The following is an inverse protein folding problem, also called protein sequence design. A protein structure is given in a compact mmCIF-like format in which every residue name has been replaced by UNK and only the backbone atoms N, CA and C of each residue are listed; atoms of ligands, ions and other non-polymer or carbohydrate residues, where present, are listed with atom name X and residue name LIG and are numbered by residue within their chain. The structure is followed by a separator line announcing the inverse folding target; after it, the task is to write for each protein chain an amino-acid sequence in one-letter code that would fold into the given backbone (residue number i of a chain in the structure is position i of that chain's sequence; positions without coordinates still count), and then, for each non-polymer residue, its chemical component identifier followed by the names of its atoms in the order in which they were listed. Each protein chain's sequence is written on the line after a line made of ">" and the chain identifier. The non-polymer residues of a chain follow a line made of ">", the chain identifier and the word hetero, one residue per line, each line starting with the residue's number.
data_IF_401141392865
#
_entry.id   IF_401141392865
#
_cell.length_a   1.000
_cell.length_b   1.000
_cell.length_c   1.000
_cell.angle_alpha   90.00
_cell.angle_beta   90.00
_cell.angle_gamma   90.00
#
_symmetry.space_group_name_H-M   'P 1'
#
loop_
_entity.id
_entity.type
_entity.pdbx_description
1 polymer ?
#
# COMPACT_ATOMS: atom_id res chain seq x y z
N UNK A 1 -17.16 -53.23 7.19
CA UNK A 1 -17.08 -52.34 6.44
C UNK A 1 -17.40 -51.01 7.04
N UNK A 2 -16.63 -51.41 8.56
CA UNK A 2 -16.33 -49.62 9.13
C UNK A 2 -15.08 -48.84 8.97
N UNK A 3 -14.21 -49.16 8.74
CA UNK A 3 -12.79 -48.90 8.88
C UNK A 3 -13.36 -47.43 7.48
N UNK A 4 -13.74 -47.48 6.44
CA UNK A 4 -13.53 -46.96 5.29
C UNK A 4 -14.42 -45.59 5.75
N UNK A 5 -15.54 -45.70 5.72
CA UNK A 5 -16.42 -44.41 6.57
C UNK A 5 -15.49 -43.50 7.68
N UNK A 6 -14.69 -44.00 8.82
CA UNK A 6 -14.21 -43.45 9.45
C UNK A 6 -12.77 -42.58 8.78
N UNK A 7 -12.11 -43.35 7.71
CA UNK A 7 -10.98 -42.65 7.10
C UNK A 7 -11.78 -41.38 5.74
N UNK A 8 -12.78 -41.83 5.48
CA UNK A 8 -13.37 -40.52 4.74
C UNK A 8 -14.06 -39.34 5.64
N UNK A 9 -14.18 -39.57 6.90
CA UNK A 9 -15.01 -38.31 8.04
C UNK A 9 -13.63 -37.93 8.82
N UNK A 10 -12.42 -38.67 9.09
CA UNK A 10 -11.25 -38.47 9.56
C UNK A 10 -10.41 -37.55 8.45
N UNK A 11 -10.29 -37.97 7.65
CA UNK A 11 -9.59 -37.33 6.41
C UNK A 11 -9.89 -35.33 5.69
N UNK A 12 -11.39 -35.99 5.61
CA UNK A 12 -12.20 -34.53 5.38
C UNK A 12 -12.13 -33.56 6.64
N UNK A 13 -12.34 -34.15 7.65
CA UNK A 13 -12.06 -33.33 8.55
C UNK A 13 -10.71 -32.25 8.69
N UNK A 14 -9.63 -33.36 8.29
CA UNK A 14 -8.37 -32.90 8.73
C UNK A 14 -8.18 -31.89 7.17
N UNK A 15 -8.34 -32.53 5.99
CA UNK A 15 -8.27 -31.75 5.22
C UNK A 15 -9.17 -30.41 5.17
N UNK A 16 -10.19 -29.95 5.84
CA UNK A 16 -10.91 -28.71 6.01
C UNK A 16 -10.19 -28.14 7.14
N UNK A 17 -9.80 -28.67 7.76
CA UNK A 17 -8.86 -27.97 8.98
C UNK A 17 -7.42 -27.06 8.37
N UNK A 18 -7.18 -27.90 7.77
CA UNK A 18 -6.15 -27.50 6.53
C UNK A 18 -5.53 -26.37 5.94
N UNK A 19 -6.79 -26.25 5.67
CA UNK A 19 -7.52 -25.16 4.39
C UNK A 19 -8.01 -23.84 5.39
N UNK A 20 -8.66 -24.26 6.20
CA UNK A 20 -9.34 -22.99 7.13
C UNK A 20 -7.70 -22.57 7.57
N UNK A 21 -7.14 -23.31 8.50
CA UNK A 21 -5.38 -22.98 8.81
C UNK A 21 -4.63 -21.56 7.92
N UNK A 22 -4.33 -22.00 6.13
CA UNK A 22 -4.27 -21.37 5.64
C UNK A 22 -5.03 -20.16 4.79
N UNK A 23 -6.40 -20.43 4.83
CA UNK A 23 -6.98 -19.13 5.00
C UNK A 23 -6.52 -18.02 5.99
N UNK A 24 -6.76 -18.59 7.23
CA UNK A 24 -6.13 -17.26 8.33
C UNK A 24 -4.61 -17.02 8.15
N UNK A 25 -3.86 -17.38 8.12
CA UNK A 25 -2.32 -17.46 7.22
C UNK A 25 -2.69 -16.03 6.35
N UNK A 26 -3.04 -16.33 5.26
CA UNK A 26 -3.44 -15.49 4.23
C UNK A 26 -3.95 -14.29 4.54
N UNK A 27 -4.94 -14.11 5.42
CA UNK A 27 -5.64 -13.08 5.93
C UNK A 27 -4.57 -12.30 7.21
N UNK A 28 -3.53 -13.20 7.82
CA UNK A 28 -2.90 -12.46 8.69
C UNK A 28 -1.71 -11.80 7.93
N UNK A 29 -0.89 -12.28 6.81
CA UNK A 29 -0.05 -11.93 5.73
C UNK A 29 -0.62 -11.09 5.09
N UNK A 30 -1.96 -10.97 4.61
CA UNK A 30 -2.40 -9.43 3.91
C UNK A 30 -2.39 -8.11 4.75
N UNK A 31 -2.75 -8.53 6.25
CA UNK A 31 -2.30 -7.21 7.16
C UNK A 31 -1.16 -6.66 7.69
N UNK A 32 -0.01 -7.97 7.53
CA UNK A 32 0.90 -7.19 7.23
C UNK A 32 1.96 -7.07 6.41
N UNK A 33 1.28 -7.19 5.47
CA UNK A 33 1.44 -6.28 3.78
C UNK A 33 0.75 -5.04 4.42
N UNK A 34 -0.49 -4.65 4.29
CA UNK A 34 -0.82 -3.56 4.73
C UNK A 34 -0.32 -2.81 5.83
N UNK A 35 0.18 -3.37 6.84
CA UNK A 35 0.73 -2.29 7.30
C UNK A 35 2.54 -2.01 7.06
N UNK A 36 2.85 -2.67 6.68
CA UNK A 36 4.40 -2.37 5.43
C UNK A 36 4.12 -1.22 4.79
N UNK A 37 3.26 -1.47 3.86
CA UNK A 37 2.81 -0.64 2.96
C UNK A 37 2.19 0.56 3.36
N UNK A 38 1.68 0.84 4.63
CA UNK A 38 1.55 2.00 5.30
C UNK A 38 2.91 2.54 6.37
N UNK A 39 3.69 1.51 6.47
CA UNK A 39 4.98 2.00 6.95
C UNK A 39 5.61 3.20 5.59
N UNK A 40 5.60 2.06 4.59
CA UNK A 40 6.34 3.00 3.48
C UNK A 40 5.66 4.15 2.80
N UNK A 41 4.44 4.36 3.14
CA UNK A 41 3.60 5.67 2.76
C UNK A 41 4.05 6.71 4.09
N UNK A 42 3.90 6.17 4.97
CA UNK A 42 4.45 7.27 6.17
C UNK A 42 6.25 7.87 5.85
N UNK A 43 6.77 6.79 5.61
CA UNK A 43 8.14 7.01 5.13
C UNK A 43 7.88 8.61 3.81
N UNK A 44 7.58 7.55 2.75
CA UNK A 44 7.73 8.37 1.77
C UNK A 44 7.11 9.99 1.54
N UNK A 45 5.74 10.20 2.26
CA UNK A 45 4.96 11.31 2.98
C UNK A 45 6.58 12.22 3.55
N UNK A 46 7.41 11.49 4.69
CA UNK A 46 8.33 12.20 5.58
C UNK A 46 9.39 12.97 4.54
N UNK A 47 9.78 11.76 3.56
CA UNK A 47 10.63 11.96 2.91
C UNK A 47 10.43 13.63 1.88
N UNK A 48 8.98 13.16 0.96
CA UNK A 48 8.58 13.87 0.19
C UNK A 48 8.56 15.46 1.42
N UNK A 49 8.05 15.99 2.45
CA UNK A 49 7.81 17.24 2.53
C UNK A 49 9.65 17.32 3.29
N UNK A 50 10.60 16.93 3.25
CA UNK A 50 11.73 17.04 3.52
C UNK A 50 12.53 17.74 1.87
N UNK A 51 12.20 17.03 1.14
CA UNK A 51 12.21 17.33 -0.23
C UNK A 51 11.97 18.67 -0.73
N UNK A 52 10.80 18.57 -0.27
CA UNK A 52 9.88 20.41 -0.33
C UNK A 52 10.54 21.33 0.72
N UNK A 53 10.80 21.05 1.95
CA UNK A 53 11.54 22.30 2.58
C UNK A 53 13.16 22.37 1.82
N UNK A 54 13.57 21.60 1.56
CA UNK A 54 15.37 21.55 0.76
C UNK A 54 15.18 22.42 -0.26
N UNK A 55 13.97 21.95 -1.15
CA UNK A 55 13.45 22.77 -2.74
C UNK A 55 13.44 24.42 -2.21
N UNK A 56 12.48 24.83 -1.18
CA UNK A 56 12.00 25.98 -0.73
C UNK A 56 13.60 26.68 0.23
N UNK A 57 14.30 25.81 0.75
CA UNK A 57 15.32 26.51 0.88
C UNK A 57 16.57 26.67 0.15
N UNK A 58 16.40 25.83 -0.69
CA UNK A 58 17.85 26.42 -1.90
C UNK A 58 17.17 27.57 -2.57
N UNK A 59 15.68 27.77 -2.83
CA UNK A 59 15.56 28.94 -3.45
C UNK A 59 15.20 29.94 -2.72
N UNK A 60 15.34 30.13 -1.30
CA UNK A 60 15.62 31.69 -0.33
C UNK A 60 17.10 31.74 -0.52
N UNK A 61 18.21 30.73 -0.46
CA UNK A 61 19.69 30.95 -0.59
C UNK A 61 19.67 31.72 -1.93
N UNK A 62 19.10 31.36 -3.10
CA UNK A 62 19.52 31.41 -4.38
C UNK A 62 19.10 33.25 -4.54
N UNK A 63 17.64 33.29 -4.06
CA UNK A 63 17.20 34.55 -3.97
C UNK A 63 18.26 35.73 -3.17
N UNK A 64 18.67 35.16 -1.92
CA UNK A 64 19.40 35.84 -1.12
C UNK A 64 20.78 36.29 -2.09
N UNK A 65 21.54 35.31 -2.47
CA UNK A 65 22.71 35.65 -3.45
C UNK A 65 22.45 36.53 -4.31
N UNK A 66 21.30 36.56 -4.95
CA UNK A 66 21.01 37.21 -6.29
C UNK A 66 20.90 38.95 -5.96
N UNK A 67 20.13 38.66 -4.33
CA UNK A 67 19.89 40.06 -4.11
C UNK A 67 21.14 40.91 -3.32
N UNK A 68 22.05 40.19 -2.70
CA UNK A 68 23.58 40.42 -2.59
C UNK A 68 24.32 40.78 -3.16
N UNK A 69 24.25 40.16 -4.67
CA UNK A 69 24.91 40.41 -6.01
C UNK A 69 24.52 41.72 -6.52
N UNK A 70 23.07 41.97 -6.92
CA UNK A 70 22.72 42.90 -6.94
C UNK A 70 22.82 44.44 -6.51
N UNK A 71 22.85 44.59 -5.23
CA UNK A 71 23.29 45.42 -3.94
C UNK A 71 25.05 45.72 -4.45
N UNK A 72 25.30 44.67 -4.47
CA UNK A 72 27.03 45.10 -4.69
C UNK A 72 26.92 45.67 -5.62
N UNK A 73 26.26 45.23 -6.85
CA UNK A 73 26.56 46.06 -8.30
C UNK A 73 26.14 47.47 -8.53
N UNK A 74 25.35 48.28 -7.66
CA UNK A 74 24.73 49.62 -7.68
C UNK A 74 23.87 49.62 -8.62
N UNK A 75 23.62 48.87 -9.21
CA UNK A 75 22.72 48.70 -10.31
C UNK A 75 20.92 48.94 -10.08
N UNK A 76 20.83 48.74 -8.60
CA UNK A 76 19.42 48.84 -7.93
C UNK A 76 18.37 47.67 -8.41
N UNK A 77 17.08 47.25 -7.37
CA UNK A 77 16.28 46.69 -7.94
C UNK A 77 15.24 47.18 -9.27
N UNK A 78 15.47 47.20 -10.32
CA UNK A 78 14.42 47.82 -10.88
C UNK A 78 14.65 47.09 -12.26
N UNK A 79 13.08 46.97 -12.55
CA UNK A 79 12.24 46.77 -13.79
C UNK A 79 12.68 44.90 -14.09
N UNK A 80 13.31 44.72 -15.20
CA UNK A 80 13.55 42.96 -15.20
C UNK A 80 14.02 42.35 -14.07
N UNK A 81 14.67 43.08 -13.07
CA UNK A 81 15.24 42.01 -12.49
C UNK A 81 14.53 41.41 -11.42
N UNK A 82 13.77 42.15 -10.56
CA UNK A 82 12.67 41.95 -9.82
C UNK A 82 11.63 40.99 -10.52
N UNK A 83 11.03 41.35 -11.97
CA UNK A 83 10.34 40.16 -12.39
C UNK A 83 10.42 39.07 -12.41
N UNK A 84 12.03 38.69 -13.18
CA UNK A 84 12.75 37.29 -13.15
C UNK A 84 12.77 37.00 -11.86
N UNK A 85 13.21 37.34 -10.63
CA UNK A 85 13.43 37.06 -9.45
C UNK A 85 12.00 36.89 -8.59
N UNK A 86 10.84 37.37 -8.76
CA UNK A 86 9.88 37.31 -8.54
C UNK A 86 9.01 35.96 -9.27
N UNK A 87 9.51 35.44 -10.68
CA UNK A 87 8.90 34.23 -11.91
C UNK A 87 9.81 33.44 -10.87
N UNK A 88 11.10 33.89 -10.93
CA UNK A 88 12.15 32.43 -10.20
C UNK A 88 11.63 31.50 -8.87
N UNK A 89 10.88 32.90 -7.91
CA UNK A 89 10.23 31.83 -6.29
C UNK A 89 9.17 31.53 -6.52
N UNK A 90 8.46 32.08 -7.55
CA UNK A 90 7.33 31.79 -7.95
C UNK A 90 7.31 30.08 -8.37
N UNK A 91 8.01 29.42 -10.14
CA UNK A 91 8.42 28.57 -10.29
C UNK A 91 8.86 27.63 -9.21
N UNK A 92 9.91 27.75 -8.28
CA UNK A 92 10.16 27.44 -7.13
C UNK A 92 9.51 26.56 -6.00
N UNK A 93 8.19 27.75 -5.65
CA UNK A 93 7.24 27.31 -4.91
C UNK A 93 6.50 25.81 -5.97
N UNK A 94 5.98 26.15 -7.42
CA UNK A 94 5.64 25.07 -8.30
C UNK A 94 5.99 24.23 -8.21
N UNK A 95 7.27 24.00 -7.91
CA UNK A 95 8.46 22.86 -7.76
C UNK A 95 8.23 22.16 -6.43
N UNK A 96 8.05 22.96 -5.14
CA UNK A 96 7.99 22.42 -4.46
C UNK A 96 6.47 21.87 -3.63
N UNK A 97 5.80 22.15 -4.72
CA UNK A 97 4.18 22.00 -4.38
C UNK A 97 3.85 20.38 -5.26
N UNK A 98 4.43 20.50 -6.56
CA UNK A 98 5.23 19.14 -7.40
C UNK A 98 5.21 18.08 -6.75
N UNK A 99 6.76 18.47 -5.63
CA UNK A 99 7.09 17.37 -4.65
C UNK A 99 6.14 16.42 -4.05
N UNK A 100 5.46 17.78 -3.14
CA UNK A 100 4.69 17.29 -2.27
C UNK A 100 3.20 16.62 -2.89
N UNK A 101 2.46 16.80 -3.96
CA UNK A 101 1.71 16.43 -4.52
C UNK A 101 1.80 14.98 -5.18
N UNK A 102 3.58 14.73 -5.71
CA UNK A 102 3.94 13.52 -6.03
C UNK A 102 4.00 12.33 -5.09
N UNK A 103 4.61 12.94 -4.20
CA UNK A 103 4.45 12.52 -2.23
C UNK A 103 2.94 11.93 -2.15
N UNK A 104 2.21 12.98 -2.45
CA UNK A 104 0.83 12.56 -1.40
C UNK A 104 0.19 11.10 -2.46
N UNK A 105 0.38 11.19 -3.65
CA UNK A 105 0.08 10.45 -4.80
C UNK A 105 0.58 9.03 -4.87
N UNK A 106 2.16 9.27 -4.04
CA UNK A 106 2.35 7.62 -3.89
C UNK A 106 2.15 7.02 -2.59
N UNK A 107 2.01 7.79 -1.86
CA UNK A 107 1.58 7.74 -0.34
C UNK A 107 0.08 6.93 -0.53
N UNK A 108 -0.89 7.61 -1.26
CA UNK A 108 -2.06 7.10 -1.20
C UNK A 108 -1.96 5.38 -2.17
N UNK A 109 -1.28 5.93 -3.44
CA UNK A 109 -1.10 4.76 -4.20
C UNK A 109 -0.20 3.42 -3.16
N UNK A 110 0.04 3.27 -2.36
CA UNK A 110 0.75 2.85 -1.05
C UNK A 110 0.21 2.27 -0.27
N UNK A 111 -0.78 3.42 0.64
CA UNK A 111 -2.11 2.61 0.57
C UNK A 111 -2.82 2.03 0.28
N UNK A 112 -3.52 2.43 -0.85
CA UNK A 112 -4.40 1.33 -2.00
C UNK A 112 -3.61 -0.27 -1.92
N UNK A 113 -2.36 -0.62 -2.08
CA UNK A 113 -2.14 -1.37 -2.05
C UNK A 113 -1.92 -2.04 -1.33
N UNK A 114 -2.06 -1.66 0.12
CA UNK A 114 -2.12 -2.64 1.61
C UNK A 114 -3.61 -2.51 1.40
N UNK A 115 -4.59 -1.94 1.37
CA UNK A 115 -5.70 -2.24 1.59
C UNK A 115 -5.80 -3.56 0.52
N UNK A 116 -5.43 -3.32 -0.77
CA UNK A 116 -5.85 -4.42 -1.18
C UNK A 116 -5.45 -5.43 -1.20
N UNK A 117 -4.01 -6.04 -0.62
CA UNK A 117 -3.24 -6.83 -0.33
C UNK A 117 -4.41 -7.50 1.52
N UNK A 118 -4.60 -6.58 1.81
CA UNK A 118 -5.44 -6.96 3.24
C UNK A 118 -6.58 -7.35 2.77
N UNK A 119 -7.41 -7.19 1.86
CA UNK A 119 -9.07 -7.51 1.14
C UNK A 119 -8.19 -8.83 0.33
N UNK A 120 -7.84 -9.17 -0.23
CA UNK A 120 -6.89 -10.40 -0.86
C UNK A 120 -6.93 -11.33 0.29
N UNK A 121 -6.55 -10.93 1.37
CA UNK A 121 -5.81 -12.50 2.60
C UNK A 121 -7.56 -12.47 3.08
N UNK A 122 -8.31 -11.36 3.29
CA UNK A 122 -9.77 -11.64 3.99
C UNK A 122 -10.59 -12.37 2.98
N UNK A 123 -10.57 -12.12 1.84
CA UNK A 123 -10.90 -13.09 0.39
C UNK A 123 -10.59 -14.56 0.26
N UNK A 124 -9.49 -14.56 0.94
CA UNK A 124 -8.25 -15.89 0.85
C UNK A 124 -9.10 -16.97 2.57
N UNK A 125 -9.20 -16.22 2.75
CA UNK A 125 -10.08 -16.34 4.39
C UNK A 125 -11.11 -17.22 3.99
N UNK A 126 -11.79 -16.31 3.59
CA UNK A 126 -13.49 -16.45 3.26
C UNK A 126 -13.59 -17.65 2.25
N UNK A 127 -12.86 -17.65 1.39
CA UNK A 127 -12.48 -18.58 0.24
C UNK A 127 -12.19 -20.01 0.53
N UNK A 128 -11.19 -20.12 1.57
CA UNK A 128 -11.09 -21.14 2.45
C UNK A 128 -11.88 -21.98 3.51
N UNK A 129 -12.78 -20.83 4.12
CA UNK A 129 -13.71 -21.54 4.50
C UNK A 129 -15.09 -22.29 3.87
N UNK A 130 -15.54 -21.39 2.75
CA UNK A 130 -16.20 -22.15 1.87
C UNK A 130 -15.80 -23.68 0.81
N UNK A 131 -14.49 -23.64 0.51
CA UNK A 131 -13.90 -24.79 0.34
C UNK A 131 -13.81 -25.87 1.19
N UNK A 132 -13.83 -25.54 2.57
CA UNK A 132 -13.37 -26.55 3.78
C UNK A 132 -15.33 -27.14 3.90
N UNK A 133 -15.76 -26.23 4.02
CA UNK A 133 -17.60 -26.61 3.72
C UNK A 133 -18.16 -27.42 2.69
N UNK A 134 -17.31 -27.13 1.54
CA UNK A 134 -17.73 -27.71 0.21
C UNK A 134 -16.95 -28.98 -0.04
N UNK A 135 -15.80 -29.32 0.77
CA UNK A 135 -14.97 -30.26 0.83
C UNK A 135 -15.84 -31.50 2.12
N UNK A 136 -16.62 -30.96 2.91
CA UNK A 136 -17.36 -31.85 4.15
C UNK A 136 -18.65 -32.38 3.28
N UNK A 137 -18.93 -31.10 2.81
CA UNK A 137 -20.99 -32.12 2.06
C UNK A 137 -19.86 -32.55 0.79
N UNK A 138 -19.32 -32.66 -0.13
CA UNK A 138 -19.01 -33.05 -1.08
C UNK A 138 -18.60 -35.00 -0.56
N UNK A 139 -17.58 -34.91 0.30
CA UNK A 139 -17.49 -36.03 1.06
C UNK A 139 -18.83 -36.97 1.56
N UNK A 140 -19.55 -36.13 2.44
CA UNK A 140 -20.94 -36.34 2.78
C UNK A 140 -22.04 -36.98 1.94
N UNK A 141 -21.57 -36.38 0.77
CA UNK A 141 -22.57 -37.26 -0.46
C UNK A 141 -21.90 -38.42 -1.00
N UNK A 142 -20.42 -38.03 -1.12
CA UNK A 142 -20.19 -39.50 -1.90
C UNK A 142 -20.41 -40.42 -0.70
N UNK A 143 -19.74 -40.54 0.77
CA UNK A 143 -20.09 -41.63 1.66
C UNK A 143 -21.82 -42.00 1.46
N UNK A 144 -22.66 -41.34 1.06
CA UNK A 144 -24.16 -41.09 0.70
C UNK A 144 -24.56 -42.22 0.23
N UNK A 145 -23.50 -41.73 -1.34
CA UNK A 145 -24.21 -42.91 -2.42
C UNK A 145 -23.47 -44.09 -2.26
N UNK A 146 -22.37 -43.92 -1.88
CA UNK A 146 -21.64 -45.57 -2.17
C UNK A 146 -22.88 -46.35 -1.07
N UNK A 147 -22.75 -45.93 0.26
CA UNK A 147 -23.81 -46.49 1.19
C UNK A 147 -25.27 -47.06 0.57
N UNK A 148 -25.51 -46.31 -0.58
CA UNK A 148 -26.94 -46.68 -1.15
C UNK A 148 -26.59 -47.21 -2.48
N UNK A 149 -25.63 -47.48 -2.86
CA UNK A 149 -25.49 -48.20 -4.14
C UNK A 149 -24.87 -49.76 -3.39
N UNK A 150 -24.24 -49.84 -2.38
CA UNK A 150 -23.72 -51.30 -1.76
C UNK A 150 -25.38 -52.07 -0.80
#
# INVERSE_FOLDING_TARGET
>A
MGATLALIGGGAALSAYSTIQGGKEAAETGKLQQRQFEAEAGAELMAGSEAALLKRKETRRMTASQIAAISASGSGFVGSNLVVMAESARNAEMDALTIERNTQMRARSLRTKGELARYEGQLARRNARMRAITDILGTAGQAYLTYKSN
#
